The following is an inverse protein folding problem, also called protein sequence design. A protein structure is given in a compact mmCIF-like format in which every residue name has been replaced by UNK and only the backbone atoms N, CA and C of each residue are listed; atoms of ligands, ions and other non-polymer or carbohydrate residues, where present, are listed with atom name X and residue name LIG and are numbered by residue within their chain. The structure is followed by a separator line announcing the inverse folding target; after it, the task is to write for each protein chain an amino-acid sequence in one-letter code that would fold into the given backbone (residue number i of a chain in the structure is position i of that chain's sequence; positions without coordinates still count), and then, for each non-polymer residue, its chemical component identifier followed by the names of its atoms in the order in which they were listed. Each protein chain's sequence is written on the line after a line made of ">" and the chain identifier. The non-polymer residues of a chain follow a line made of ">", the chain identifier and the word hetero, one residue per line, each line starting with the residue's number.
data_IF_926786762815
#
_entry.id   IF_926786762815
#
_cell.length_a   1.000
_cell.length_b   1.000
_cell.length_c   1.000
_cell.angle_alpha   90.00
_cell.angle_beta   90.00
_cell.angle_gamma   90.00
#
_symmetry.space_group_name_H-M   'P 1'
#
loop_
_entity.id
_entity.type
_entity.pdbx_description
1 polymer ?
#
# COMPACT_ATOMS: atom_id res chain seq x y z
N UNK A 1 21.66 33.44 -5.45
CA UNK A 1 21.11 32.80 -6.25
C UNK A 1 21.04 31.56 -6.16
N UNK A 2 19.71 31.26 -5.42
CA UNK A 2 19.41 29.66 -4.42
C UNK A 2 19.14 28.84 -5.94
N UNK A 3 20.15 28.14 -5.74
CA UNK A 3 20.00 26.77 -6.59
C UNK A 3 19.00 25.83 -6.10
N UNK A 4 17.88 26.06 -6.40
CA UNK A 4 16.96 25.16 -5.51
C UNK A 4 17.17 23.40 -6.30
N UNK A 5 17.00 22.89 -4.75
CA UNK A 5 16.87 21.51 -4.70
C UNK A 5 16.21 20.32 -5.83
N UNK A 6 17.16 20.23 -6.65
CA UNK A 6 16.52 18.95 -7.68
C UNK A 6 15.33 18.14 -7.19
N UNK A 7 14.08 18.45 -7.18
CA UNK A 7 13.57 17.14 -6.79
C UNK A 7 12.68 17.60 -5.38
N UNK A 8 11.37 17.44 -4.89
CA UNK A 8 10.27 17.56 -4.28
C UNK A 8 10.78 18.22 -2.84
N UNK A 9 10.52 18.74 -2.36
CA UNK A 9 11.18 19.44 -0.55
C UNK A 9 9.48 18.99 0.60
N UNK A 10 8.83 18.19 -0.03
CA UNK A 10 7.92 17.29 1.08
C UNK A 10 7.64 16.44 0.61
N UNK A 11 7.74 15.53 1.63
CA UNK A 11 7.36 14.14 1.78
C UNK A 11 6.60 13.52 3.40
N UNK A 12 5.54 12.42 2.74
CA UNK A 12 4.97 11.81 3.89
C UNK A 12 5.92 10.94 4.79
N UNK A 13 5.95 11.10 6.31
CA UNK A 13 6.44 9.99 7.09
C UNK A 13 6.21 9.21 6.48
N UNK A 14 5.64 8.09 5.66
CA UNK A 14 6.10 7.15 4.88
C UNK A 14 7.18 7.14 3.89
N UNK A 15 7.19 7.90 3.31
CA UNK A 15 8.34 8.30 2.45
C UNK A 15 9.71 8.18 3.11
N UNK A 16 10.06 9.09 4.42
CA UNK A 16 10.69 9.67 5.48
C UNK A 16 11.11 8.13 5.87
N UNK A 17 10.37 7.07 6.28
CA UNK A 17 10.91 5.91 6.89
C UNK A 17 11.46 5.05 5.55
N UNK A 18 11.08 5.24 4.27
CA UNK A 18 11.59 4.88 3.29
C UNK A 18 12.82 5.17 3.15
N UNK A 19 12.93 6.57 3.25
CA UNK A 19 14.94 7.21 2.61
C UNK A 19 15.97 6.74 3.66
N UNK A 20 15.04 6.79 5.09
CA UNK A 20 15.91 6.49 5.93
C UNK A 20 16.49 4.89 5.65
N UNK A 21 15.74 3.87 5.06
CA UNK A 21 15.88 2.23 5.07
C UNK A 21 16.76 2.20 4.01
N UNK A 22 16.68 2.99 2.63
CA UNK A 22 17.59 3.26 1.48
C UNK A 22 18.94 3.91 1.84
N UNK A 23 18.82 4.65 2.38
CA UNK A 23 20.26 5.40 3.14
C UNK A 23 20.76 4.18 3.58
N UNK A 24 20.47 3.66 4.49
CA UNK A 24 21.23 2.83 5.48
C UNK A 24 21.38 1.09 4.69
N UNK A 25 20.19 0.99 3.67
CA UNK A 25 20.75 -0.33 2.97
C UNK A 25 21.91 -0.12 2.33
N UNK A 26 21.90 1.58 1.39
CA UNK A 26 23.16 1.99 0.53
C UNK A 26 24.80 1.85 1.23
N UNK A 27 24.87 1.74 2.45
CA UNK A 27 26.27 1.89 2.97
C UNK A 27 26.85 0.59 2.74
N UNK A 28 25.94 -0.29 3.16
CA UNK A 28 26.56 -1.78 3.01
C UNK A 28 26.14 -2.36 1.95
N UNK A 29 25.98 -1.63 0.60
CA UNK A 29 25.65 -2.55 -0.63
C UNK A 29 27.02 -2.46 -1.24
N UNK A 30 26.97 -3.54 -2.54
CA UNK A 30 27.96 -2.91 -3.40
C UNK A 30 27.87 -1.84 -4.82
N UNK A 31 28.70 -1.75 -5.61
CA UNK A 31 28.87 -0.57 -5.95
C UNK A 31 27.39 -0.31 -7.00
N UNK A 32 26.90 -1.62 -7.65
CA UNK A 32 25.47 -1.97 -9.02
C UNK A 32 24.09 -1.65 -8.32
N UNK A 33 24.50 -2.46 -6.73
CA UNK A 33 22.97 -1.69 -5.58
C UNK A 33 23.30 -0.41 -5.10
N UNK A 34 24.15 -0.17 -4.44
CA UNK A 34 24.36 1.51 -4.81
C UNK A 34 23.95 2.22 -5.84
N UNK A 35 23.76 1.97 -6.83
CA UNK A 35 23.41 2.58 -7.96
C UNK A 35 21.61 2.70 -8.13
N UNK A 36 21.36 1.32 -8.00
CA UNK A 36 19.94 1.26 -7.83
C UNK A 36 19.05 1.72 -6.75
N UNK A 37 19.86 1.48 -5.80
CA UNK A 37 19.22 2.42 -4.67
C UNK A 37 19.05 3.92 -4.43
N UNK A 38 20.21 4.23 -5.20
CA UNK A 38 19.79 5.73 -5.76
C UNK A 38 18.85 6.05 -6.59
N UNK A 39 19.06 5.29 -7.26
CA UNK A 39 17.23 5.48 -8.85
C UNK A 39 16.55 5.62 -7.82
N UNK A 40 16.05 3.99 -7.11
CA UNK A 40 14.63 4.43 -5.83
C UNK A 40 14.49 5.84 -4.89
N UNK A 41 15.75 6.24 -4.36
CA UNK A 41 15.75 7.50 -3.76
C UNK A 41 14.86 8.97 -4.61
N UNK A 42 15.85 8.56 -6.23
CA UNK A 42 15.17 9.79 -7.01
C UNK A 42 13.64 9.81 -6.90
N UNK A 43 13.21 8.29 -7.64
CA UNK A 43 12.21 8.11 -7.94
C UNK A 43 10.63 8.48 -7.05
N UNK A 44 11.44 8.61 -5.41
CA UNK A 44 10.84 9.35 -4.59
C UNK A 44 10.64 11.21 -4.42
N UNK A 45 11.43 11.34 -5.65
CA UNK A 45 11.99 12.71 -5.87
C UNK A 45 13.06 13.57 -4.50
N UNK A 46 13.77 12.36 -3.87
CA UNK A 46 14.77 12.73 -3.34
C UNK A 46 16.36 12.76 -3.76
N UNK A 47 16.84 13.84 -4.29
CA UNK A 47 18.06 14.51 -4.71
C UNK A 47 19.21 15.12 -3.81
N UNK A 48 20.30 14.73 -4.32
CA UNK A 48 21.01 15.40 -3.79
C UNK A 48 21.19 17.04 -3.55
N UNK A 49 21.64 17.70 -2.92
CA UNK A 49 21.97 19.24 -2.95
C UNK A 49 22.75 19.82 -2.63
N UNK A 50 23.29 21.18 -2.36
CA UNK A 50 24.71 21.31 -2.52
C UNK A 50 25.03 21.24 -0.94
N UNK A 51 24.46 20.87 0.51
CA UNK A 51 24.49 20.40 1.29
C UNK A 51 25.51 18.65 1.58
N UNK A 52 24.88 18.10 0.41
CA UNK A 52 25.40 16.25 0.39
C UNK A 52 24.95 15.72 -0.89
N UNK A 53 25.80 15.17 -1.00
CA UNK A 53 25.64 14.03 -2.23
C UNK A 53 24.85 12.82 -1.89
N UNK A 54 23.62 12.51 -2.96
CA UNK A 54 22.86 11.58 -2.78
C UNK A 54 23.39 10.16 -2.49
N UNK A 55 24.80 10.03 -3.31
CA UNK A 55 26.13 9.08 -2.99
C UNK A 55 26.55 8.64 -1.39
N UNK A 56 26.62 9.96 -1.02
CA UNK A 56 27.17 9.68 0.61
C UNK A 56 26.25 9.95 1.16
N UNK A 57 24.87 10.44 1.37
CA UNK A 57 24.17 10.91 2.16
C UNK A 57 23.69 9.96 3.35
N UNK A 58 24.01 10.39 4.63
CA UNK A 58 23.69 9.29 5.30
C UNK A 58 22.01 9.42 6.00
N UNK A 59 21.89 8.90 7.10
CA UNK A 59 20.59 9.01 7.74
C UNK A 59 20.57 10.29 9.09
N UNK A 60 21.44 11.07 9.15
CA UNK A 60 21.70 11.86 10.33
C UNK A 60 21.95 13.49 9.19
N UNK A 61 21.95 13.22 8.01
CA UNK A 61 22.08 14.11 6.74
C UNK A 61 20.61 14.53 6.82
N UNK A 62 19.44 13.71 6.23
CA UNK A 62 18.02 13.48 6.11
C UNK A 62 17.41 14.11 7.56
N UNK A 63 17.69 13.55 8.62
CA UNK A 63 17.54 14.45 9.81
C UNK A 63 17.62 15.54 9.66
N UNK A 64 18.69 16.43 9.72
CA UNK A 64 19.11 17.33 10.02
C UNK A 64 18.03 18.80 8.99
N UNK A 65 17.97 18.01 7.33
CA UNK A 65 17.05 18.14 6.58
C UNK A 65 15.88 18.87 7.12
N UNK A 66 15.49 17.63 7.57
CA UNK A 66 13.79 17.56 8.66
C UNK A 66 13.87 18.69 9.53
N UNK A 67 15.13 18.72 10.44
CA UNK A 67 14.99 19.75 11.43
C UNK A 67 15.13 21.18 10.88
N UNK A 68 16.53 20.80 10.15
CA UNK A 68 16.44 22.98 9.24
C UNK A 68 14.86 22.83 8.78
N UNK A 69 13.94 22.34 8.50
CA UNK A 69 12.96 22.29 7.65
C UNK A 69 13.00 22.77 6.34
N UNK A 70 14.32 21.69 5.63
CA UNK A 70 14.26 22.20 4.41
C UNK A 70 13.52 21.20 3.79
N UNK A 71 13.45 20.58 4.16
CA UNK A 71 11.85 18.79 4.48
C UNK A 71 11.04 19.19 5.17
N UNK A 72 10.25 19.00 4.53
CA UNK A 72 8.69 19.47 5.24
C UNK A 72 7.85 17.58 5.20
N UNK A 73 7.74 17.30 6.44
CA UNK A 73 7.11 16.13 6.57
C UNK A 73 5.47 16.31 6.54
N UNK A 74 4.64 15.78 5.76
CA UNK A 74 3.46 15.67 6.03
C UNK A 74 2.35 14.52 6.30
N UNK A 75 2.33 14.24 7.57
CA UNK A 75 1.36 13.81 8.46
C UNK A 75 1.17 14.07 9.86
N UNK A 76 0.21 13.63 10.02
CA UNK A 76 -0.47 13.97 11.83
C UNK A 76 0.50 13.40 12.74
N UNK A 77 1.74 14.27 13.13
CA UNK A 77 2.01 13.84 14.75
C UNK A 77 1.18 14.21 15.62
N UNK A 78 0.47 12.93 16.00
CA UNK A 78 -0.48 13.02 16.96
C UNK A 78 0.97 13.11 18.17
N UNK A 79 1.26 13.82 18.59
CA UNK A 79 2.14 13.74 19.58
C UNK A 79 1.49 13.51 21.21
N UNK A 80 1.91 12.24 21.90
CA UNK A 80 1.56 11.56 22.56
C UNK A 80 1.94 12.59 24.02
N UNK A 81 1.55 13.60 24.53
CA UNK A 81 2.14 14.06 25.67
C UNK A 81 0.65 15.52 25.60
N UNK A 82 0.03 14.96 26.47
CA UNK A 82 -1.71 16.02 26.89
C UNK A 82 -2.81 14.59 27.27
N UNK A 83 -2.42 13.90 28.34
CA UNK A 83 -3.86 13.19 28.95
C UNK A 83 -3.23 13.21 30.21
N UNK A 84 -2.95 14.17 30.98
CA UNK A 84 -2.86 14.36 32.53
C UNK A 84 -4.43 14.97 33.18
N UNK A 85 -5.40 13.82 33.90
CA UNK A 85 -6.01 14.41 34.75
C UNK A 85 -7.15 14.80 34.31
N UNK A 86 -8.27 14.16 34.64
CA UNK A 86 -9.54 14.17 35.40
C UNK A 86 -10.32 12.87 35.41
N UNK A 87 -10.59 12.60 36.51
CA UNK A 87 -11.88 11.40 36.85
C UNK A 87 -12.91 12.00 36.78
N UNK A 88 -13.89 11.22 36.46
CA UNK A 88 -15.14 11.48 36.23
C UNK A 88 -16.00 10.42 37.31
N UNK A 89 -16.57 11.23 38.51
CA UNK A 89 -17.01 10.65 39.79
C UNK A 89 -18.61 10.07 38.98
N UNK A 90 -18.72 8.42 39.75
CA UNK A 90 -20.01 7.52 39.53
C UNK A 90 -20.94 8.11 39.05
N UNK A 91 -21.71 7.61 38.31
CA UNK A 91 -22.97 6.96 38.00
C UNK A 91 -23.29 5.69 37.77
N UNK A 92 -24.24 5.26 38.56
CA UNK A 92 -24.51 3.69 38.68
C UNK A 92 -25.96 3.70 37.76
N UNK A 93 -25.35 2.16 36.65
CA UNK A 93 -26.44 1.23 36.88
C UNK A 93 -27.77 1.94 36.07
N UNK A 94 -27.40 1.20 34.41
CA UNK A 94 -28.32 -0.25 34.25
C UNK A 94 -27.85 -0.60 32.53
N UNK A 95 -26.75 -1.16 32.55
CA UNK A 95 -26.05 -1.88 31.55
C UNK A 95 -27.25 -2.71 30.74
N UNK A 96 -28.34 -2.69 30.08
CA UNK A 96 -28.59 -3.65 29.23
C UNK A 96 -27.52 -4.73 28.42
N UNK A 97 -27.53 -5.43 29.44
CA UNK A 97 -26.40 -6.57 28.12
C UNK A 97 -27.09 -7.27 26.88
N UNK A 98 -27.24 -6.26 25.98
CA UNK A 98 -26.91 -6.78 24.76
C UNK A 98 -26.00 -7.77 24.88
N UNK A 99 -25.55 -9.84 24.72
CA UNK A 99 -25.02 -9.93 23.92
C UNK A 99 -24.85 -9.83 22.77
N UNK A 100 -24.39 -8.97 22.11
CA UNK A 100 -23.94 -9.01 20.32
C UNK A 100 -22.95 -10.24 20.93
N UNK A 101 -23.70 -11.27 19.87
CA UNK A 101 -23.09 -12.60 19.81
C UNK A 101 -22.06 -12.25 18.75
N UNK A 102 -20.34 -11.89 19.24
CA UNK A 102 -19.34 -11.68 18.14
C UNK A 102 -19.74 -12.79 16.82
N UNK A 103 -19.83 -12.43 16.04
CA UNK A 103 -20.30 -13.28 14.79
C UNK A 103 -19.09 -13.51 14.47
N UNK A 104 -18.18 -14.36 14.43
CA UNK A 104 -16.43 -14.58 14.11
C UNK A 104 -16.69 -14.92 12.62
N UNK A 105 -17.51 -14.43 11.90
CA UNK A 105 -17.47 -14.83 10.32
C UNK A 105 -17.24 -13.37 9.94
N UNK A 106 -17.89 -12.31 10.43
CA UNK A 106 -17.97 -10.91 10.02
C UNK A 106 -16.09 -10.42 10.12
N UNK A 107 -15.89 -10.11 8.70
CA UNK A 107 -14.27 -9.04 7.90
C UNK A 107 -14.63 -7.91 7.93
N UNK A 108 -13.52 -7.17 8.27
CA UNK A 108 -13.27 -6.33 8.09
C UNK A 108 -11.99 -6.09 7.49
N UNK A 109 -11.93 -5.20 5.82
CA UNK A 109 -10.40 -5.28 4.73
C UNK A 109 -10.08 -4.07 5.44
N UNK A 110 -8.81 -4.29 4.33
CA UNK A 110 -7.68 -3.97 4.99
C UNK A 110 -7.71 -2.13 4.61
N UNK A 111 -6.85 -1.26 5.19
CA UNK A 111 -6.86 0.28 4.78
C UNK A 111 -5.78 -0.01 3.46
N UNK A 112 -6.33 0.77 2.09
CA UNK A 112 -5.05 0.44 1.41
C UNK A 112 -4.02 1.25 1.45
N UNK A 113 -3.10 0.50 0.36
CA UNK A 113 -1.63 0.88 0.41
C UNK A 113 -1.50 1.32 -0.70
N UNK A 114 -1.39 3.05 -0.49
CA UNK A 114 -0.70 3.52 -1.49
C UNK A 114 0.39 4.84 -1.61
N UNK A 115 0.82 4.80 -2.37
CA UNK A 115 2.18 5.53 -2.21
C UNK A 115 1.66 7.32 -2.69
N UNK A 116 2.71 8.21 -2.85
CA UNK A 116 2.49 9.72 -3.24
C UNK A 116 2.13 9.73 -4.70
N UNK A 117 2.50 9.19 -5.63
CA UNK A 117 1.84 9.31 -6.94
C UNK A 117 1.62 7.82 -7.59
N UNK A 118 0.77 7.14 -7.05
CA UNK A 118 0.01 6.09 -7.87
C UNK A 118 -0.52 6.36 -9.07
N UNK A 119 0.15 5.51 -10.11
CA UNK A 119 -0.60 5.26 -11.27
C UNK A 119 -1.66 4.40 -11.78
N UNK A 120 -1.33 3.06 -11.04
CA UNK A 120 -2.34 1.63 -10.97
C UNK A 120 -2.69 1.68 -10.03
N UNK A 121 -3.94 1.30 -9.79
CA UNK A 121 -4.84 0.76 -8.37
C UNK A 121 -5.00 -0.93 -8.99
N UNK A 122 -4.20 -1.67 -8.23
CA UNK A 122 -4.79 -3.24 -7.85
C UNK A 122 -6.03 -3.33 -6.98
N UNK A 123 -6.81 -3.93 -7.08
CA UNK A 123 -8.19 -4.25 -6.64
C UNK A 123 -7.96 -6.06 -6.72
N UNK A 124 -8.21 -6.16 -4.97
CA UNK A 124 -8.67 -7.59 -4.66
C UNK A 124 -9.97 -7.79 -4.40
N UNK A 125 -10.81 -8.80 -4.24
CA UNK A 125 -12.03 -8.79 -3.87
C UNK A 125 -12.17 -8.32 -1.59
N UNK A 126 -12.09 -9.37 -1.37
CA UNK A 126 -11.38 -9.29 -0.18
C UNK A 126 -10.16 -9.85 0.95
N UNK A 127 -9.25 -8.96 1.85
CA UNK A 127 -7.84 -10.10 2.25
C UNK A 127 -8.01 -11.58 2.61
N UNK A 128 -7.42 -12.26 2.48
CA UNK A 128 -7.92 -13.41 3.55
C UNK A 128 -7.43 -13.55 4.78
N UNK A 129 -7.92 -14.73 5.44
CA UNK A 129 -7.73 -14.40 7.40
C UNK A 129 -6.27 -14.19 7.67
N UNK A 130 -5.29 -15.02 6.27
CA UNK A 130 -3.77 -14.94 6.87
C UNK A 130 -3.36 -13.44 6.88
N UNK A 131 -4.12 -12.71 5.46
CA UNK A 131 -3.82 -11.43 5.32
C UNK A 131 -4.39 -10.26 6.54
N UNK A 132 -5.45 -10.33 6.83
CA UNK A 132 -6.34 -9.66 7.55
C UNK A 132 -5.54 -10.35 9.23
N UNK A 133 -4.95 -11.02 10.14
CA UNK A 133 -4.01 -11.70 10.89
C UNK A 133 -3.12 -10.65 10.74
N UNK A 134 -2.57 -11.08 9.29
CA UNK A 134 -1.40 -9.63 9.30
C UNK A 134 -1.02 -8.70 9.31
N UNK A 135 -2.31 -8.13 8.56
CA UNK A 135 -2.77 -6.66 8.54
C UNK A 135 -1.99 -6.00 7.14
N UNK A 136 -1.75 -6.84 6.43
CA UNK A 136 -1.24 -7.01 4.99
C UNK A 136 -1.56 -7.78 4.37
N UNK A 137 -1.42 -7.25 2.94
CA UNK A 137 -1.75 -7.94 1.35
C UNK A 137 -1.22 -8.80 1.11
N UNK A 138 -1.89 -9.97 0.32
CA UNK A 138 -1.00 -11.09 -0.25
C UNK A 138 -0.28 -11.85 0.64
N UNK A 139 -0.75 -12.00 2.09
CA UNK A 139 0.24 -12.61 2.97
C UNK A 139 0.19 -14.70 2.95
N UNK A 140 -0.77 -15.18 1.73
CA UNK A 140 -0.94 -16.46 1.64
C UNK A 140 0.26 -16.64 1.26
N UNK A 141 1.68 -18.01 2.16
CA UNK A 141 3.04 -18.18 0.89
C UNK A 141 2.30 -18.91 -0.55
N UNK A 142 1.57 -19.39 -0.59
CA UNK A 142 1.03 -19.96 -1.96
C UNK A 142 0.05 -18.92 -2.97
N UNK A 143 0.29 -17.90 -2.76
CA UNK A 143 -0.42 -16.91 -3.42
C UNK A 143 0.81 -16.50 -4.19
N UNK A 144 0.76 -16.05 -5.40
CA UNK A 144 1.94 -15.86 -6.51
C UNK A 144 2.19 -14.40 -6.47
N UNK A 145 1.42 -13.49 -5.93
CA UNK A 145 1.28 -11.92 -5.90
C UNK A 145 2.78 -11.50 -5.56
N UNK A 146 3.56 -11.37 -4.38
CA UNK A 146 4.58 -11.02 -4.24
C UNK A 146 5.73 -11.54 -5.14
N UNK A 147 5.88 -12.61 -5.80
CA UNK A 147 6.51 -12.70 -6.40
C UNK A 147 6.88 -12.85 -7.74
N UNK A 148 5.37 -12.61 -8.23
CA UNK A 148 5.17 -11.60 -9.54
C UNK A 148 5.76 -10.27 -9.26
N UNK A 149 5.36 -9.87 -8.21
CA UNK A 149 6.11 -7.96 -8.48
C UNK A 149 7.27 -7.92 -8.32
N UNK A 150 7.73 -9.21 -7.58
CA UNK A 150 9.30 -9.10 -7.59
C UNK A 150 10.45 -9.04 -8.44
N UNK A 151 9.95 -10.35 -9.31
CA UNK A 151 10.73 -10.36 -10.44
C UNK A 151 10.04 -9.27 -11.80
N UNK A 152 9.04 -9.00 -12.01
CA UNK A 152 8.90 -7.95 -12.70
C UNK A 152 9.62 -6.55 -12.28
N UNK A 153 10.03 -6.40 -11.28
CA UNK A 153 10.31 -4.95 -11.07
C UNK A 153 11.73 -5.32 -10.33
N UNK A 154 12.03 -6.27 -10.56
CA UNK A 154 13.74 -6.65 -9.86
C UNK A 154 13.83 -6.17 -8.65
N UNK A 155 13.12 -6.38 -7.92
CA UNK A 155 13.35 -6.39 -5.99
C UNK A 155 14.14 -7.91 -5.41
N UNK A 156 15.29 -7.51 -5.30
CA UNK A 156 16.16 -8.98 -4.61
C UNK A 156 16.25 -8.20 -3.56
N UNK A 157 15.79 -6.93 -3.20
CA UNK A 157 15.72 -6.59 -1.91
C UNK A 157 14.97 -7.19 -0.71
N UNK A 158 15.04 -7.78 0.10
CA UNK A 158 13.92 -7.75 1.35
C UNK A 158 13.40 -6.49 1.98
N UNK A 159 12.98 -5.87 0.97
CA UNK A 159 12.17 -4.62 1.36
C UNK A 159 10.65 -5.06 1.80
N UNK A 160 10.04 -4.11 2.88
CA UNK A 160 9.08 -4.36 3.25
C UNK A 160 8.14 -4.29 1.80
N UNK A 161 7.08 -4.85 1.89
CA UNK A 161 6.18 -5.01 0.75
C UNK A 161 5.24 -3.81 0.53
N UNK A 162 4.96 -3.17 1.46
CA UNK A 162 4.42 -2.14 1.36
C UNK A 162 5.08 -1.14 0.65
N UNK A 163 6.06 -0.65 1.34
CA UNK A 163 6.84 0.04 0.68
C UNK A 163 7.75 -0.07 -0.74
N UNK A 164 7.65 -1.18 -1.13
CA UNK A 164 8.56 -1.99 -2.17
C UNK A 164 6.43 -1.20 -3.28
N UNK A 165 6.06 -1.95 -3.46
CA UNK A 165 5.04 -2.09 -4.28
C UNK A 165 3.84 -0.47 -4.21
N UNK A 166 4.19 0.48 -3.36
CA UNK A 166 4.09 1.62 -3.64
C UNK A 166 5.02 2.57 -4.09
N UNK A 167 6.44 2.17 -3.50
CA UNK A 167 7.32 3.18 -4.41
C UNK A 167 7.80 2.56 -5.86
N UNK A 168 6.70 1.61 -6.27
CA UNK A 168 7.14 1.06 -7.77
C UNK A 168 5.56 2.11 -8.53
N UNK A 169 4.57 2.79 -7.91
CA UNK A 169 3.69 3.40 -8.41
C UNK A 169 2.32 3.27 -7.94
N UNK A 170 2.29 1.73 -7.58
CA UNK A 170 1.09 0.65 -7.44
C UNK A 170 0.60 0.91 -6.10
N UNK A 171 -1.02 0.87 -6.07
CA UNK A 171 -1.49 1.01 -5.11
C UNK A 171 -2.49 -0.23 -4.98
N UNK A 172 -2.20 -0.62 -3.68
CA UNK A 172 -3.32 -1.83 -3.33
C UNK A 172 -4.51 -1.92 -2.55
N UNK A 173 -5.50 -2.34 -2.65
CA UNK A 173 -6.90 -2.47 -2.17
C UNK A 173 -7.82 -3.35 -2.64
N UNK A 174 -9.01 -3.61 -1.69
CA UNK A 174 -9.81 -4.80 -2.46
C UNK A 174 -11.41 -4.02 -2.36
N UNK A 175 -12.17 -4.06 -3.27
CA UNK A 175 -13.34 -3.92 -3.51
C UNK A 175 -14.41 -3.91 -2.27
N UNK A 176 -14.34 -4.81 -1.38
CA UNK A 176 -15.29 -5.22 -0.17
C UNK A 176 -14.30 -4.26 0.94
N UNK A 177 -15.11 -3.45 1.64
CA UNK A 177 -14.58 -2.93 2.79
C UNK A 177 -15.08 -3.84 3.70
N UNK A 178 -16.14 -4.52 4.04
CA UNK A 178 -16.82 -5.37 5.41
C UNK A 178 -17.70 -6.69 4.94
N UNK A 179 -18.25 -7.35 5.68
CA UNK A 179 -19.12 -8.18 4.79
C UNK A 179 -18.46 -9.97 5.64
N UNK A 180 -19.69 -10.80 6.21
CA UNK A 180 -19.40 -12.08 6.38
C UNK A 180 -18.90 -13.25 5.74
N UNK A 181 -17.90 -13.78 5.78
CA UNK A 181 -17.47 -14.92 4.92
C UNK A 181 -16.79 -15.79 5.94
N UNK A 182 -17.44 -17.00 5.31
CA UNK A 182 -16.72 -18.23 6.23
C UNK A 182 -15.14 -18.48 5.59
N UNK A 183 -14.31 -18.48 5.81
CA UNK A 183 -12.72 -19.06 5.71
C UNK A 183 -12.18 -17.75 4.19
N UNK A 184 -11.59 -18.01 3.61
CA UNK A 184 -11.18 -16.99 2.81
C UNK A 184 -11.43 -17.41 0.84
N UNK A 185 -12.39 -18.12 0.98
CA UNK A 185 -12.93 -17.99 -0.69
C UNK A 185 -14.41 -17.24 -0.81
N UNK A 186 -13.62 -16.26 -2.06
CA UNK A 186 -15.13 -15.61 -2.31
C UNK A 186 -16.28 -15.78 -2.63
N UNK A 187 -16.21 -17.67 -2.54
CA UNK A 187 -17.94 -18.12 -3.51
C UNK A 187 -18.65 -18.14 -1.89
N UNK A 188 -17.83 -18.12 -0.94
CA UNK A 188 -18.74 -18.02 0.67
C UNK A 188 -19.10 -16.75 1.44
N UNK A 189 -18.98 -15.72 0.55
CA UNK A 189 -19.25 -14.51 0.99
C UNK A 189 -21.42 -14.75 1.40
N UNK A 190 -21.32 -13.64 2.45
CA UNK A 190 -23.04 -13.65 2.90
C UNK A 190 -23.07 -12.39 1.67
N UNK A 191 -23.70 -12.46 0.63
CA UNK A 191 -24.19 -11.43 0.06
C UNK A 191 -24.72 -10.13 0.66
N UNK A 192 -25.47 -10.28 1.57
CA UNK A 192 -26.59 -9.39 2.10
C UNK A 192 -26.11 -8.22 2.76
N UNK A 193 -24.35 -8.99 3.58
CA UNK A 193 -23.54 -8.51 4.90
C UNK A 193 -22.78 -7.49 3.82
N UNK A 194 -22.47 -7.61 2.66
CA UNK A 194 -21.38 -6.85 2.09
C UNK A 194 -21.26 -5.39 2.08
N UNK A 195 -20.38 -4.68 2.61
CA UNK A 195 -20.20 -3.24 2.43
C UNK A 195 -18.86 -3.34 1.33
N UNK A 196 -19.31 -2.49 0.35
CA UNK A 196 -18.61 -2.04 -0.62
C UNK A 196 -17.34 -0.89 -0.28
N UNK A 197 -16.03 -0.67 -0.77
CA UNK A 197 -15.37 0.19 -0.66
C UNK A 197 -15.77 1.39 -1.37
N UNK A 198 -15.66 2.70 -1.37
CA UNK A 198 -16.03 3.74 -2.08
C UNK A 198 -14.82 3.98 -2.86
N UNK A 199 -14.50 3.00 -4.01
CA UNK A 199 -13.52 3.30 -5.06
C UNK A 199 -13.36 4.78 -5.66
N UNK A 200 -14.78 5.47 -5.90
CA UNK A 200 -15.17 6.13 -6.95
C UNK A 200 -14.13 7.70 -5.50
N UNK A 201 -15.03 7.51 -4.50
CA UNK A 201 -13.69 8.50 -3.59
C UNK A 201 -12.40 8.52 -3.73
N UNK A 202 -11.74 7.21 -3.51
CA UNK A 202 -10.46 6.72 -3.52
C UNK A 202 -9.93 7.74 -4.75
N UNK A 203 -9.93 7.34 -5.94
CA UNK A 203 -9.61 8.05 -7.40
C UNK A 203 -10.02 9.44 -7.31
N UNK A 204 -10.48 9.87 -6.77
CA UNK A 204 -11.03 11.56 -6.55
C UNK A 204 -9.23 11.87 -6.13
N UNK A 205 -9.30 11.03 -4.73
CA UNK A 205 -8.00 11.53 -4.22
C UNK A 205 -6.57 11.21 -4.76
N UNK A 206 -6.47 10.72 -5.70
CA UNK A 206 -5.31 9.67 -6.21
C UNK A 206 -5.85 10.08 -7.98
N UNK A 207 -5.71 11.04 -8.37
CA UNK A 207 -6.07 11.11 -9.87
C UNK A 207 -5.16 10.99 -10.86
N UNK A 208 -4.08 10.96 -10.16
CA UNK A 208 -2.83 10.11 -10.53
C UNK A 208 -2.93 8.31 -11.54
N UNK A 209 -3.71 8.09 -10.45
CA UNK A 209 -4.14 6.56 -10.97
C UNK A 209 -5.42 6.75 -12.45
N UNK A 210 -4.63 5.96 -13.37
CA UNK A 210 -5.45 6.43 -14.82
C UNK A 210 -6.05 4.63 -15.15
N UNK A 211 -5.72 3.22 -14.26
CA UNK A 211 -5.95 2.13 -14.38
C UNK A 211 -6.06 1.52 -13.47
N UNK A 212 -7.43 0.71 -13.47
CA UNK A 212 -7.77 -0.36 -12.12
C UNK A 212 -7.44 -1.67 -12.69
N UNK A 213 -6.71 -2.40 -11.93
CA UNK A 213 -6.04 -4.32 -12.62
C UNK A 213 -6.99 -4.68 -11.66
N UNK A 214 -7.74 -5.83 -11.98
CA UNK A 214 -8.32 -6.66 -10.83
C UNK A 214 -7.34 -7.91 -10.98
N UNK A 215 -6.87 -8.39 -9.77
CA UNK A 215 -6.47 -9.61 -9.24
C UNK A 215 -7.48 -10.39 -9.62
N UNK A 216 -8.16 -10.98 -10.91
CA UNK A 216 -9.13 -11.91 -10.97
C UNK A 216 -10.53 -11.88 -11.65
N UNK A 217 -11.02 -12.08 -12.22
CA UNK A 217 -12.33 -12.03 -12.80
C UNK A 217 -13.38 -11.96 -11.64
N UNK A 218 -13.54 -12.43 -10.35
CA UNK A 218 -14.00 -12.24 -9.02
C UNK A 218 -13.70 -10.72 -8.62
N UNK A 219 -12.74 -9.91 -8.39
CA UNK A 219 -12.71 -8.99 -7.99
C UNK A 219 -13.26 -8.02 -9.08
N UNK A 220 -13.37 -8.39 -10.33
CA UNK A 220 -13.99 -7.36 -11.25
C UNK A 220 -15.64 -7.54 -11.04
N UNK A 221 -16.15 -8.55 -11.23
CA UNK A 221 -17.21 -8.32 -10.96
C UNK A 221 -17.75 -8.07 -9.51
N UNK A 222 -17.02 -8.48 -8.29
CA UNK A 222 -17.57 -7.24 -7.39
C UNK A 222 -17.47 -5.86 -7.44
N UNK A 223 -16.76 -5.33 -8.23
CA UNK A 223 -16.28 -4.03 -8.52
C UNK A 223 -17.73 -3.74 -9.91
N UNK A 224 -17.97 -4.26 -10.63
CA UNK A 224 -19.03 -3.98 -11.67
C UNK A 224 -20.48 -4.21 -10.53
N UNK A 225 -20.81 -4.91 -9.84
CA UNK A 225 -21.84 -5.11 -8.83
C UNK A 225 -21.71 -4.10 -7.86
N UNK A 226 -20.82 -3.72 -7.45
CA UNK A 226 -20.89 -2.50 -6.03
C UNK A 226 -20.07 -1.24 -6.46
N UNK A 227 -19.15 -1.14 -6.92
CA UNK A 227 -18.25 -0.29 -7.30
C UNK A 227 -18.00 0.91 -8.45
N UNK A 228 -18.99 0.46 -9.47
CA UNK A 228 -19.28 0.61 -10.66
C UNK A 228 -19.08 1.90 -11.48
N UNK A 229 -19.27 2.98 -10.21
CA UNK A 229 -19.00 4.37 -11.12
C UNK A 229 -17.93 5.17 -10.83
N UNK A 230 -16.56 4.80 -11.20
CA UNK A 230 -15.35 5.00 -11.30
C UNK A 230 -14.83 5.65 -12.92
N UNK A 231 -14.75 6.22 -13.21
CA UNK A 231 -14.40 6.40 -14.64
C UNK A 231 -12.89 6.40 -14.88
N UNK A 232 -12.51 4.99 -15.21
CA UNK A 232 -10.95 4.52 -15.09
C UNK A 232 -10.81 3.70 -15.92
N UNK A 233 -9.88 3.44 -16.46
CA UNK A 233 -9.38 2.29 -17.63
C UNK A 233 -9.35 1.06 -16.53
N UNK A 234 -9.66 -0.20 -17.47
CA UNK A 234 -10.24 -1.17 -16.17
C UNK A 234 -8.97 -2.29 -17.06
N UNK A 235 -8.57 -3.42 -16.24
CA UNK A 235 -7.48 -4.54 -17.07
C UNK A 235 -8.21 -5.76 -16.06
N UNK A 236 -8.47 -6.95 -16.79
CA UNK A 236 -8.81 -7.89 -15.57
C UNK A 236 -7.36 -9.24 -16.22
N UNK A 237 -6.78 -9.05 -15.02
CA UNK A 237 -5.40 -10.08 -14.87
C UNK A 237 -6.10 -11.66 -14.38
N UNK A 238 -5.42 -12.83 -14.58
CA UNK A 238 -5.61 -13.80 -13.78
C UNK A 238 -4.96 -14.08 -12.39
N UNK A 239 -6.13 -14.25 -11.58
CA UNK A 239 -5.74 -14.26 -10.18
C UNK A 239 -4.28 -15.01 -9.65
N UNK A 240 -3.78 -13.96 -9.14
CA UNK A 240 -2.31 -14.75 -8.27
C UNK A 240 -2.91 -15.40 -6.96
N UNK A 241 -3.90 -16.03 -6.87
CA UNK A 241 -4.54 -16.91 -6.20
C UNK A 241 -3.87 -18.71 -6.22
N UNK A 242 -3.58 -19.59 -5.48
CA UNK A 242 -3.57 -21.05 -5.64
C UNK A 242 -4.36 -21.59 -6.26
N UNK A 243 -5.73 -20.91 -5.81
CA UNK A 243 -7.02 -21.22 -6.16
C UNK A 243 -7.19 -21.22 -7.57
N UNK A 244 -6.53 -20.42 -8.18
CA UNK A 244 -6.29 -20.31 -9.79
C UNK A 244 -5.68 -20.90 -10.73
N UNK A 245 -5.77 -22.41 -11.31
CA UNK A 245 -5.23 -23.74 -11.76
C UNK A 245 -3.88 -23.10 -12.78
N UNK A 246 -3.23 -21.30 -13.08
CA UNK A 246 -2.44 -21.39 -14.07
C UNK A 246 -1.38 -21.73 -13.45
N UNK A 247 -0.55 -22.16 -14.91
CA UNK A 247 1.40 -21.77 -14.15
C UNK A 247 1.68 -20.54 -13.72
N UNK A 248 2.84 -20.68 -12.94
CA UNK A 248 3.29 -19.13 -12.68
C UNK A 248 3.71 -18.18 -13.56
N UNK A 249 4.40 -18.87 -14.81
CA UNK A 249 4.88 -18.63 -16.11
C UNK A 249 3.54 -17.68 -16.92
N UNK A 250 2.75 -18.32 -16.41
CA UNK A 250 1.53 -17.87 -17.66
C UNK A 250 1.07 -16.57 -16.96
N UNK A 251 1.00 -16.83 -15.41
CA UNK A 251 0.46 -15.44 -14.47
C UNK A 251 1.60 -13.98 -14.65
N UNK A 252 2.73 -14.60 -14.86
CA UNK A 252 3.96 -13.66 -14.58
C UNK A 252 4.34 -12.87 -15.87
N UNK A 253 3.55 -13.70 -17.77
CA UNK A 253 3.50 -13.24 -18.66
C UNK A 253 2.18 -12.00 -19.08
N UNK A 254 1.11 -12.56 -18.02
CA UNK A 254 0.22 -12.04 -18.26
C UNK A 254 -0.06 -10.01 -17.07
N UNK A 255 0.81 -10.50 -16.05
CA UNK A 255 1.28 -9.60 -15.11
C UNK A 255 2.10 -8.69 -15.77
N UNK A 256 3.12 -8.86 -16.78
CA UNK A 256 4.05 -7.71 -17.50
C UNK A 256 3.41 -6.87 -17.58
N UNK A 257 1.83 -6.61 -18.10
CA UNK A 257 1.64 -5.47 -18.78
C UNK A 257 1.53 -4.28 -17.84
N UNK A 258 1.62 -4.42 -16.65
CA UNK A 258 1.88 -3.95 -14.98
C UNK A 258 2.83 -2.80 -15.57
N UNK A 259 3.96 -3.33 -16.25
CA UNK A 259 5.27 -2.08 -16.40
C UNK A 259 5.00 -1.33 -16.97
N UNK A 260 3.90 -1.27 -18.23
CA UNK A 260 3.79 -0.15 -19.47
C UNK A 260 2.72 0.80 -18.76
N UNK A 261 2.01 0.39 -17.83
CA UNK A 261 0.50 1.00 -16.97
C UNK A 261 1.65 1.86 -16.16
N UNK A 262 2.35 1.55 -15.44
CA UNK A 262 3.51 2.99 -14.72
C UNK A 262 4.62 3.60 -14.79
N UNK A 263 4.91 3.73 -16.28
CA UNK A 263 5.30 4.54 -16.99
C UNK A 263 4.25 5.69 -17.72
#
# INVERSE_FOLDING_TARGET
>A
MDRGMKGKNTFTVQEIELLKKLVHQRVNADRSTQKRIRNKMRKIGFFGGDDYKIKDCQVSDLENLIKSGRIKVLGNITTLSEISSETPKSLSNKVIQRKESINHNHKIGLEPWVGVNPKVLILGTLPSDKSLKNQAYYCNPTNSFWRIMRELFDDNLESDNKLFITSCGIALWDCIKSGERDGSLDSNFNKETLIPNDIREFLLQYPSIKTIVFNGQKAERFFEKYCRNANCETITLVSTSSAASKPFDSKLNQWSIIKSLIE
#
